data_IF_495630831131
#
_entry.id   IF_495630831131
#
_cell.length_a   1.000
_cell.length_b   1.000
_cell.length_c   1.000
_cell.angle_alpha   90.00
_cell.angle_beta   90.00
_cell.angle_gamma   90.00
#
_symmetry.space_group_name_H-M   'P 1'
#
loop_
_entity.id
_entity.type
_entity.pdbx_description
1 polymer ?
#
# COMPACT_ATOMS: atom_id res chain seq x y z
N UNK A 1 28.66 -4.34 2.53
CA UNK A 1 27.43 -4.27 0.90
C UNK A 1 28.47 -4.09 -0.36
N UNK A 2 27.63 -4.86 -1.22
CA UNK A 2 28.10 -4.31 -2.49
C UNK A 2 28.76 -2.66 -2.65
N UNK A 3 29.60 -2.43 -3.55
CA UNK A 3 30.09 -1.02 -3.28
C UNK A 3 29.16 -0.19 -4.27
N UNK A 4 28.19 -0.76 -5.39
CA UNK A 4 27.28 -0.56 -6.12
C UNK A 4 26.00 0.47 -5.19
N UNK A 5 26.12 -0.48 -4.38
CA UNK A 5 24.68 -0.20 -3.28
C UNK A 5 25.44 0.68 -1.97
N UNK A 6 26.29 0.96 -2.07
CA UNK A 6 26.62 1.97 -0.42
C UNK A 6 27.10 3.36 -1.70
N UNK A 7 27.25 3.32 -2.78
CA UNK A 7 26.99 4.37 -3.53
C UNK A 7 26.00 4.85 -3.71
N UNK A 8 24.83 4.19 -4.34
CA UNK A 8 23.54 4.53 -4.17
C UNK A 8 22.77 4.87 -3.49
N UNK A 9 23.21 4.42 -2.25
CA UNK A 9 22.93 5.05 -0.78
C UNK A 9 22.89 6.37 -0.82
N UNK A 10 24.63 6.37 -0.32
CA UNK A 10 25.29 7.34 -0.37
C UNK A 10 24.77 8.52 -1.38
N UNK A 11 24.77 8.39 -2.29
CA UNK A 11 24.05 9.56 -3.40
C UNK A 11 23.16 10.14 -3.44
N UNK A 12 22.09 8.86 -3.16
CA UNK A 12 20.44 8.97 -3.32
C UNK A 12 20.38 9.98 -2.09
N UNK A 13 20.90 10.07 -1.17
CA UNK A 13 20.64 10.62 0.20
C UNK A 13 21.02 12.04 -0.10
N UNK A 14 22.29 12.30 -0.58
CA UNK A 14 23.08 13.75 -1.27
C UNK A 14 22.38 14.53 -1.90
N UNK A 15 21.72 13.46 -3.15
CA UNK A 15 20.84 14.02 -3.90
C UNK A 15 19.46 14.63 -3.54
N UNK A 16 18.67 13.63 -2.51
CA UNK A 16 17.71 14.06 -2.28
C UNK A 16 17.64 15.28 -0.80
N UNK A 17 18.72 15.23 0.02
CA UNK A 17 19.09 16.98 0.71
C UNK A 17 19.32 17.42 -0.12
N UNK A 18 20.19 17.88 -1.00
CA UNK A 18 20.65 18.86 -1.90
C UNK A 18 19.14 19.27 -2.62
N UNK A 19 18.24 18.25 -3.28
CA UNK A 19 17.10 18.65 -3.74
C UNK A 19 15.99 19.52 -3.02
N UNK A 20 15.68 18.98 -1.56
CA UNK A 20 14.95 19.58 -0.88
C UNK A 20 15.64 20.94 0.21
N UNK A 21 17.21 20.78 0.15
CA UNK A 21 17.45 21.49 1.22
C UNK A 21 18.23 23.00 0.48
N UNK A 22 18.28 22.70 -0.89
CA UNK A 22 20.01 23.28 -1.35
C UNK A 22 21.03 23.32 -1.04
N UNK A 23 21.68 22.53 -0.13
CA UNK A 23 22.57 22.55 0.42
C UNK A 23 22.61 21.03 0.48
N UNK A 24 24.34 20.50 0.38
CA UNK A 24 24.78 19.18 0.20
C UNK A 24 25.74 18.95 2.08
N UNK A 25 25.54 17.83 2.39
CA UNK A 25 25.84 17.41 3.89
C UNK A 25 27.72 17.04 3.29
N UNK A 26 28.42 17.36 4.34
CA UNK A 26 29.77 16.73 4.39
C UNK A 26 29.97 15.86 5.75
N UNK A 27 29.04 15.76 6.60
CA UNK A 27 28.81 14.63 7.89
C UNK A 27 28.32 13.41 7.65
N UNK A 28 29.12 12.18 7.59
CA UNK A 28 28.13 11.25 7.52
C UNK A 28 28.08 10.30 8.67
N UNK A 29 27.13 9.48 9.20
CA UNK A 29 27.13 8.38 10.39
C UNK A 29 26.60 7.14 9.88
N UNK A 30 27.78 6.30 9.71
CA UNK A 30 27.03 4.58 9.38
C UNK A 30 26.16 4.41 10.32
N UNK A 31 24.77 3.47 9.75
CA UNK A 31 24.14 3.04 10.81
C UNK A 31 24.53 1.89 11.77
N UNK A 32 23.75 1.79 12.73
CA UNK A 32 24.28 0.55 13.88
C UNK A 32 25.56 0.82 14.59
N UNK A 33 26.68 0.97 13.77
CA UNK A 33 28.04 1.26 14.82
C UNK A 33 27.69 2.92 14.71
N UNK A 34 27.31 3.09 16.01
CA UNK A 34 27.26 3.99 17.05
C UNK A 34 28.62 4.33 17.32
N UNK A 35 29.11 3.95 18.20
CA UNK A 35 30.42 4.15 19.10
C UNK A 35 31.66 3.64 18.39
N UNK A 36 32.88 4.30 18.94
CA UNK A 36 34.27 4.06 18.30
C UNK A 36 34.70 2.23 18.19
N UNK A 37 34.15 1.57 19.12
CA UNK A 37 34.15 0.05 19.83
C UNK A 37 33.38 -1.03 18.96
N UNK A 38 32.05 -0.13 18.59
CA UNK A 38 31.06 -0.66 17.18
C UNK A 38 31.81 -1.36 16.09
N UNK A 39 33.00 -0.21 15.59
CA UNK A 39 33.38 -0.59 14.19
C UNK A 39 34.11 -1.72 14.07
N UNK A 40 34.12 -2.34 12.83
CA UNK A 40 34.13 -3.73 12.31
C UNK A 40 34.54 -3.54 11.10
N UNK A 41 35.36 -3.93 10.50
CA UNK A 41 36.41 -4.22 9.22
C UNK A 41 35.52 -3.81 8.01
N UNK A 42 33.71 -4.32 8.10
CA UNK A 42 33.08 -3.77 7.16
C UNK A 42 32.60 -2.14 7.03
N UNK A 43 32.42 -1.92 8.40
CA UNK A 43 32.24 -0.58 8.69
C UNK A 43 33.25 0.55 8.25
N UNK A 44 34.81 -0.38 8.82
CA UNK A 44 35.94 0.71 8.89
C UNK A 44 36.09 0.74 7.08
N UNK A 45 36.34 -0.24 5.90
CA UNK A 45 35.75 0.08 4.84
C UNK A 45 35.05 1.11 3.82
N UNK A 46 33.70 0.96 4.83
CA UNK A 46 32.50 2.16 4.54
C UNK A 46 33.14 3.14 4.68
N UNK A 47 33.36 3.50 6.02
CA UNK A 47 34.28 4.82 6.54
C UNK A 47 35.33 4.80 5.60
N UNK A 48 36.18 4.75 5.14
CA UNK A 48 37.38 4.95 3.81
C UNK A 48 37.07 5.69 3.15
N UNK A 49 36.08 4.77 2.03
CA UNK A 49 35.25 4.87 1.14
C UNK A 49 34.18 6.17 1.23
N UNK A 50 33.73 6.48 2.09
CA UNK A 50 32.91 7.64 2.30
C UNK A 50 33.81 8.62 2.48
N UNK A 51 35.11 8.64 3.16
CA UNK A 51 36.08 9.59 3.34
C UNK A 51 36.62 10.17 1.93
N UNK A 52 37.32 8.49 1.14
CA UNK A 52 37.44 9.28 -0.65
C UNK A 52 36.29 9.92 -1.15
N UNK A 53 35.13 9.81 -1.07
CA UNK A 53 34.06 10.32 -1.31
C UNK A 53 34.32 12.22 -0.49
N UNK A 54 34.79 12.41 0.46
CA UNK A 54 34.83 13.85 0.89
C UNK A 54 34.09 13.88 2.12
N UNK A 55 33.27 12.83 2.49
CA UNK A 55 32.60 12.74 4.01
C UNK A 55 33.14 12.96 5.57
N UNK A 56 33.08 13.53 6.28
CA UNK A 56 33.46 12.91 7.43
C UNK A 56 32.96 12.24 8.39
N UNK A 57 33.35 11.15 8.75
CA UNK A 57 32.55 10.25 9.78
C UNK A 57 32.43 10.33 10.91
N UNK A 58 31.29 10.81 11.37
CA UNK A 58 30.93 10.73 13.32
C UNK A 58 30.32 10.12 13.57
N UNK A 59 30.76 9.69 14.75
CA UNK A 59 30.45 8.78 15.76
C UNK A 59 29.59 9.40 17.06
N UNK A 60 29.15 8.33 17.91
CA UNK A 60 28.80 8.94 19.05
C UNK A 60 29.75 8.70 20.35
N UNK A 61 29.79 9.17 21.37
CA UNK A 61 30.22 9.25 22.97
C UNK A 61 29.27 8.92 24.01
N UNK A 62 27.94 8.95 23.36
CA UNK A 62 26.88 8.41 24.27
C UNK A 62 25.84 8.58 23.70
N UNK A 63 25.22 6.74 23.60
CA UNK A 63 23.80 6.47 23.26
C UNK A 63 22.83 6.76 24.47
N UNK A 64 21.75 7.70 24.10
CA UNK A 64 20.31 7.85 24.77
C UNK A 64 19.58 6.29 25.31
N UNK A 65 19.99 5.41 24.32
CA UNK A 65 19.04 4.29 24.05
C UNK A 65 17.71 4.59 23.89
N UNK A 66 16.94 6.31 23.85
CA UNK A 66 16.03 6.26 23.72
C UNK A 66 14.75 5.46 22.63
N UNK A 67 15.45 4.84 21.40
CA UNK A 67 14.36 3.69 20.76
C UNK A 67 13.71 2.81 20.93
N UNK A 68 14.34 2.35 22.23
CA UNK A 68 13.99 1.43 23.12
C UNK A 68 12.61 2.14 24.07
N UNK A 69 12.55 3.45 24.34
CA UNK A 69 11.03 3.61 25.17
C UNK A 69 11.76 3.74 26.24
N UNK A 70 12.74 3.38 27.03
CA UNK A 70 12.59 3.17 28.34
C UNK A 70 12.17 4.11 29.25
N UNK A 71 11.28 5.55 29.00
CA UNK A 71 11.09 6.00 29.76
C UNK A 71 12.21 7.26 30.26
N UNK A 72 11.35 9.20 30.03
CA UNK A 72 12.67 9.99 30.44
C UNK A 72 13.49 10.12 31.23
N UNK A 73 13.67 9.47 32.30
CA UNK A 73 14.32 9.41 33.18
C UNK A 73 15.63 8.69 32.98
N UNK A 74 15.29 7.23 32.36
CA UNK A 74 16.50 6.35 31.76
C UNK A 74 17.04 7.06 30.57
N UNK A 75 16.65 7.97 29.75
CA UNK A 75 17.53 8.87 28.60
C UNK A 75 18.21 9.72 28.98
N UNK A 76 17.84 10.75 29.89
CA UNK A 76 18.59 11.58 30.67
C UNK A 76 19.73 10.99 31.06
N UNK A 77 19.67 9.98 32.13
CA UNK A 77 20.74 9.36 32.74
C UNK A 77 22.01 8.91 31.85
N UNK A 78 21.20 8.15 30.88
CA UNK A 78 22.17 7.79 29.73
C UNK A 78 22.77 8.91 29.02
N UNK A 79 22.39 10.30 29.14
CA UNK A 79 22.70 11.45 28.17
C UNK A 79 23.78 12.10 29.28
N UNK A 80 23.57 11.53 30.46
CA UNK A 80 24.30 12.58 31.62
C UNK A 80 25.88 12.54 31.20
N UNK A 81 26.71 13.68 30.97
CA UNK A 81 27.75 13.76 31.02
C UNK A 81 29.02 13.05 31.95
N UNK A 82 30.11 12.16 31.12
CA UNK A 82 30.75 11.58 32.09
C UNK A 82 31.99 12.81 32.60
N UNK A 83 31.79 13.67 32.15
CA UNK A 83 33.42 14.83 32.39
C UNK A 83 32.99 16.65 31.82
N UNK A 84 33.74 17.03 31.69
CA UNK A 84 34.36 18.35 31.19
C UNK A 84 34.31 18.40 29.32
N UNK A 85 34.57 16.94 29.25
CA UNK A 85 35.13 17.14 27.46
C UNK A 85 33.85 17.20 26.64
N UNK A 86 34.17 17.51 25.37
CA UNK A 86 32.61 17.39 23.89
C UNK A 86 32.53 16.27 24.25
N UNK A 87 31.16 15.74 24.08
CA UNK A 87 30.70 14.87 23.90
C UNK A 87 29.47 15.17 22.44
N UNK A 88 29.35 14.11 21.84
CA UNK A 88 28.25 13.52 20.77
C UNK A 88 27.38 12.53 21.30
N UNK A 89 25.93 13.54 21.37
CA UNK A 89 25.34 12.50 22.24
C UNK A 89 24.28 12.15 20.55
N UNK A 90 23.56 10.79 21.11
CA UNK A 90 22.64 9.97 19.96
C UNK A 90 21.21 9.90 20.55
N UNK A 91 20.78 10.84 19.25
CA UNK A 91 18.98 10.45 19.47
C UNK A 91 18.24 10.16 18.28
N UNK A 92 16.76 10.09 18.69
CA UNK A 92 16.02 9.49 17.38
C UNK A 92 14.99 10.27 16.91
N UNK A 93 14.71 10.44 15.83
CA UNK A 93 13.38 11.10 15.96
C UNK A 93 12.21 10.66 15.16
N UNK A 94 12.25 8.96 14.59
CA UNK A 94 12.15 8.42 13.71
C UNK A 94 11.04 7.13 14.56
N UNK A 95 10.46 5.94 14.04
CA UNK A 95 10.30 5.06 14.36
C UNK A 95 9.17 4.90 15.49
N UNK A 96 8.10 5.74 15.57
CA UNK A 96 7.12 5.79 16.02
C UNK A 96 7.16 7.13 17.25
N UNK A 97 6.56 6.49 17.80
CA UNK A 97 5.69 7.81 19.31
C UNK A 97 7.37 8.08 20.08
N UNK A 98 7.69 9.63 19.65
CA UNK A 98 9.32 9.84 20.59
C UNK A 98 8.99 10.83 21.78
N UNK A 99 7.18 11.30 22.52
CA UNK A 99 7.34 12.24 23.27
C UNK A 99 8.41 11.81 24.26
N UNK A 100 8.70 10.61 24.67
CA UNK A 100 9.97 10.27 25.66
C UNK A 100 11.32 11.02 25.17
N UNK A 101 11.99 10.95 24.34
CA UNK A 101 12.65 11.53 23.75
C UNK A 101 13.12 13.05 23.80
N UNK A 102 11.44 13.48 23.04
CA UNK A 102 11.39 15.26 22.94
C UNK A 102 11.59 15.67 24.49
N UNK A 103 10.66 14.99 25.73
CA UNK A 103 10.80 15.49 26.68
C UNK A 103 12.10 15.43 27.18
N UNK A 104 12.62 14.16 27.25
CA UNK A 104 14.09 14.20 28.08
C UNK A 104 15.15 15.30 27.24
N UNK A 105 15.09 15.34 26.04
CA UNK A 105 15.76 16.37 25.45
C UNK A 105 15.41 17.70 25.86
N UNK A 106 14.73 18.14 26.18
CA UNK A 106 14.29 19.43 26.76
C UNK A 106 15.00 19.82 28.29
N UNK A 107 14.70 18.93 28.97
CA UNK A 107 15.22 18.48 30.31
C UNK A 107 16.69 18.51 30.62
N UNK A 108 16.90 17.68 29.37
CA UNK A 108 18.90 17.96 29.42
C UNK A 108 19.44 18.73 28.70
N UNK A 109 18.54 19.38 27.92
CA UNK A 109 19.29 20.73 27.45
C UNK A 109 19.14 22.15 28.55
N UNK A 110 18.24 22.03 29.38
CA UNK A 110 18.38 22.84 30.69
C UNK A 110 19.46 23.23 31.79
N UNK A 111 19.90 21.65 31.96
CA UNK A 111 20.55 20.93 32.88
C UNK A 111 22.22 20.96 32.32
N UNK A 112 22.38 20.90 30.93
CA UNK A 112 23.56 21.10 30.70
C UNK A 112 23.71 22.25 30.46
N UNK A 113 22.99 23.47 30.37
CA UNK A 113 23.23 24.91 30.35
C UNK A 113 23.50 25.43 31.93
N UNK A 114 23.06 24.88 32.85
CA UNK A 114 23.00 24.72 34.38
C UNK A 114 24.57 24.34 34.75
N UNK A 115 24.97 23.21 33.63
CA UNK A 115 26.24 22.50 34.16
C UNK A 115 27.44 23.94 33.19
N UNK A 116 27.03 24.50 32.75
CA UNK A 116 27.60 25.46 32.01
C UNK A 116 28.38 24.57 30.58
N UNK A 117 27.08 23.75 30.13
CA UNK A 117 28.03 23.04 28.67
C UNK A 117 27.36 23.93 27.56
N UNK A 118 28.05 23.93 26.43
CA UNK A 118 27.64 24.75 24.99
C UNK A 118 27.34 23.57 24.53
N UNK A 119 25.49 23.41 23.69
CA UNK A 119 24.95 22.87 23.27
C UNK A 119 25.17 23.57 21.83
N UNK A 120 25.82 22.44 21.07
CA UNK A 120 26.17 22.85 19.16
C UNK A 120 26.05 21.72 18.53
N UNK A 121 26.18 22.34 16.91
CA UNK A 121 26.11 21.02 15.95
C UNK A 121 27.42 20.95 15.80
N UNK A 122 27.83 19.43 15.46
CA UNK A 122 29.13 18.79 15.27
C UNK A 122 29.91 19.30 14.35
N UNK A 123 29.82 20.03 13.60
CA UNK A 123 30.57 21.14 12.64
C UNK A 123 31.17 22.07 13.88
N UNK A 124 30.08 22.88 14.35
CA UNK A 124 30.42 24.14 15.23
C UNK A 124 31.07 23.81 16.19
N UNK A 125 31.59 22.43 16.86
CA UNK A 125 32.29 22.36 17.93
C UNK A 125 33.50 21.72 17.36
N UNK A 126 34.32 21.20 16.34
CA UNK A 126 35.23 21.12 15.53
C UNK A 126 35.07 21.87 14.81
N UNK A 127 35.26 22.78 14.64
CA UNK A 127 35.39 24.22 13.73
C UNK A 127 35.44 23.74 11.89
N UNK A 128 34.39 23.09 11.64
CA UNK A 128 34.14 22.71 10.41
C UNK A 128 32.91 22.87 9.43
N UNK A 129 32.78 23.56 8.36
CA UNK A 129 31.46 23.72 7.76
C UNK A 129 31.26 22.13 7.54
N UNK A 130 29.88 21.90 8.05
CA UNK A 130 28.88 20.50 8.15
C UNK A 130 28.02 20.38 6.71
N UNK A 131 27.70 21.36 6.07
CA UNK A 131 27.18 21.65 5.26
C UNK A 131 27.23 22.63 4.44
N UNK A 132 27.77 22.38 2.73
CA UNK A 132 28.12 23.34 1.82
C UNK A 132 26.95 23.41 1.13
N UNK A 133 26.72 24.65 0.44
CA UNK A 133 25.96 25.24 -0.39
C UNK A 133 25.94 23.81 -1.82
N UNK A 134 25.02 23.45 -2.68
CA UNK A 134 24.71 22.53 -3.74
C UNK A 134 24.73 23.25 -4.94
N UNK A 135 25.85 22.49 -6.08
CA UNK A 135 26.03 23.11 -6.93
C UNK A 135 24.70 22.70 -7.92
N UNK A 136 24.12 23.97 -9.02
CA UNK A 136 23.05 24.14 -9.71
C UNK A 136 23.06 22.89 -10.04
N UNK A 137 23.70 21.68 -10.44
CA UNK A 137 23.44 20.69 -11.06
C UNK A 137 23.21 19.45 -10.33
N UNK A 138 23.98 19.51 -8.77
CA UNK A 138 23.53 19.04 -7.30
C UNK A 138 21.59 19.27 -7.64
N UNK A 139 21.92 20.35 -7.43
CA UNK A 139 19.95 20.53 -6.91
C UNK A 139 19.20 20.53 -7.79
N UNK A 140 19.54 20.75 -9.41
CA UNK A 140 18.73 20.33 -10.27
C UNK A 140 18.55 18.89 -10.10
N UNK A 141 19.64 17.73 -10.43
CA UNK A 141 19.57 16.73 -10.31
C UNK A 141 18.84 15.87 -9.07
N UNK A 142 19.38 16.51 -7.65
CA UNK A 142 18.37 16.11 -6.45
C UNK A 142 16.54 16.79 -6.53
N UNK A 143 16.37 17.81 -7.34
CA UNK A 143 15.11 18.30 -7.10
C UNK A 143 14.27 17.45 -8.07
N UNK A 144 14.67 16.97 -9.38
CA UNK A 144 13.96 15.95 -10.17
C UNK A 144 13.86 14.27 -9.90
N UNK A 145 15.29 13.93 -8.63
CA UNK A 145 14.81 12.91 -8.17
C UNK A 145 13.66 12.59 -6.93
N UNK A 146 13.82 14.06 -6.43
CA UNK A 146 12.67 14.07 -5.54
C UNK A 146 11.20 14.39 -6.15
N UNK A 147 11.19 15.26 -6.79
CA UNK A 147 9.98 14.67 -7.85
C UNK A 147 9.32 13.72 -8.23
N UNK A 148 10.17 12.72 -8.92
CA UNK A 148 9.86 11.39 -8.94
C UNK A 148 9.28 11.01 -8.06
N UNK A 149 10.09 10.58 -7.01
CA UNK A 149 9.45 9.86 -5.62
C UNK A 149 7.79 10.33 -5.08
N UNK A 150 8.03 12.14 -5.26
CA UNK A 150 6.14 12.41 -4.86
C UNK A 150 5.63 12.22 -5.56
N UNK A 151 5.62 12.27 -7.28
CA UNK A 151 4.77 11.43 -8.41
C UNK A 151 4.64 9.92 -7.89
N UNK A 152 5.15 9.02 -7.53
CA UNK A 152 5.40 7.82 -7.61
C UNK A 152 4.67 7.92 -6.29
N UNK A 153 4.95 8.01 -4.97
CA UNK A 153 3.96 8.18 -4.31
C UNK A 153 2.48 8.93 -4.34
N UNK A 154 1.87 9.54 -4.86
CA UNK A 154 1.08 9.98 -5.86
C UNK A 154 -0.09 8.98 -6.64
N UNK A 155 0.80 8.47 -7.45
CA UNK A 155 0.39 7.43 -8.14
C UNK A 155 0.03 6.14 -7.47
N UNK A 156 0.66 5.76 -6.44
CA UNK A 156 0.48 4.29 -5.73
C UNK A 156 -0.90 5.09 -4.88
N UNK A 157 -0.43 6.16 -4.12
CA UNK A 157 -1.90 6.50 -3.39
C UNK A 157 -3.52 6.66 -4.06
N UNK A 158 -3.06 7.09 -5.73
CA UNK A 158 -4.45 7.28 -6.35
C UNK A 158 -5.21 6.15 -6.92
N UNK A 159 -4.16 5.00 -7.16
CA UNK A 159 -4.39 3.66 -7.24
C UNK A 159 -4.99 2.90 -6.05
N UNK A 160 -4.47 3.27 -4.90
CA UNK A 160 -4.66 2.36 -3.48
C UNK A 160 -6.68 3.04 -3.75
N UNK A 161 -6.62 4.48 -3.84
CA UNK A 161 -7.77 4.70 -3.18
C UNK A 161 -9.36 4.74 -4.51
N UNK A 162 -8.50 4.35 -5.62
CA UNK A 162 -9.24 3.92 -6.65
C UNK A 162 -9.87 2.10 -6.63
N UNK A 163 -8.50 1.09 -6.19
CA UNK A 163 -9.12 -0.28 -5.48
C UNK A 163 -10.28 0.05 -4.43
N UNK A 164 -10.52 1.53 -3.61
CA UNK A 164 -11.02 1.27 -2.52
C UNK A 164 -12.10 1.78 -3.08
N UNK A 165 -12.37 2.55 -3.83
CA UNK A 165 -13.64 2.71 -4.41
C UNK A 165 -13.93 2.01 -5.31
N UNK A 166 -14.01 1.16 -5.87
CA UNK A 166 -13.74 0.01 -6.70
C UNK A 166 -14.62 -0.86 -5.52
N UNK A 167 -14.16 -1.35 -4.95
CA UNK A 167 -14.48 -2.12 -3.56
C UNK A 167 -15.49 -1.78 -3.14
N UNK A 168 -15.82 -0.77 -2.95
CA UNK A 168 -17.23 0.06 -1.62
C UNK A 168 -17.92 -0.27 -3.11
N UNK A 169 -18.30 -0.01 -4.35
CA UNK A 169 -18.91 0.13 -5.07
C UNK A 169 -19.59 -1.58 -5.28
N UNK A 170 -18.64 -2.33 -5.54
CA UNK A 170 -18.77 -3.48 -5.54
C UNK A 170 -19.68 -3.87 -4.30
N UNK A 171 -19.89 -3.62 -3.40
CA UNK A 171 -20.35 -3.66 -1.96
C UNK A 171 -21.57 -3.63 -2.00
N UNK A 172 -21.68 -2.35 -2.14
CA UNK A 172 -23.19 -1.37 -2.42
C UNK A 172 -23.71 -2.26 -3.24
N UNK A 173 -23.35 -2.55 -4.55
CA UNK A 173 -24.61 -3.53 -5.65
C UNK A 173 -24.15 -4.56 -5.21
N UNK A 174 -23.78 -5.55 -4.63
CA UNK A 174 -24.11 -6.51 -3.94
C UNK A 174 -25.23 -6.31 -2.73
N UNK A 175 -25.18 -5.69 -1.99
CA UNK A 175 -26.24 -5.05 -1.01
C UNK A 175 -27.53 -4.94 -1.88
N UNK A 176 -26.94 -4.10 -2.87
CA UNK A 176 -28.51 -3.52 -4.24
C UNK A 176 -29.13 -4.87 -4.09
N UNK A 177 -28.51 -5.61 -4.97
CA UNK A 177 -29.10 -6.76 -5.15
C UNK A 177 -29.74 -7.57 -4.51
N UNK A 178 -29.02 -7.76 -3.40
CA UNK A 178 -29.71 -8.73 -1.92
C UNK A 178 -30.77 -7.95 -1.79
N UNK A 179 -30.72 -6.71 -1.16
CA UNK A 179 -32.34 -5.93 -0.97
C UNK A 179 -33.35 -6.18 -1.93
N UNK A 180 -32.87 -5.62 -3.08
CA UNK A 180 -34.28 -6.11 -4.13
C UNK A 180 -34.66 -7.41 -4.82
N UNK A 181 -33.60 -8.51 -4.49
CA UNK A 181 -34.26 -9.92 -4.28
C UNK A 181 -35.06 -10.39 -2.99
N UNK A 182 -34.39 -9.70 -1.90
CA UNK A 182 -35.03 -10.03 -0.73
C UNK A 182 -36.37 -9.23 -0.85
N UNK A 183 -36.82 -7.97 -1.60
CA UNK A 183 -37.82 -7.33 -1.53
C UNK A 183 -38.86 -8.25 -2.32
N UNK A 184 -38.53 -8.53 -3.67
CA UNK A 184 -39.23 -9.11 -4.22
C UNK A 184 -40.08 -10.71 -4.06
N UNK A 185 -38.68 -11.20 -3.54
CA UNK A 185 -39.30 -12.76 -2.82
C UNK A 185 -40.46 -11.90 -1.99
N UNK A 186 -40.21 -11.31 -0.76
CA UNK A 186 -40.97 -10.61 0.09
C UNK A 186 -42.68 -10.45 -0.31
N UNK A 187 -42.67 -9.68 -1.53
CA UNK A 187 -43.62 -9.31 -2.55
C UNK A 187 -44.10 -10.20 -2.94
N UNK A 188 -43.54 -11.19 -3.85
CA UNK A 188 -43.75 -12.19 -4.31
C UNK A 188 -44.89 -13.19 -3.32
N UNK A 189 -44.00 -13.82 -2.14
CA UNK A 189 -45.08 -14.07 -1.25
C UNK A 189 -46.43 -13.32 -0.71
N UNK A 190 -46.00 -12.31 -0.31
CA UNK A 190 -47.18 -11.62 -0.30
C UNK A 190 -48.60 -11.73 -1.43
N UNK A 191 -48.05 -11.33 -2.25
CA UNK A 191 -49.00 -11.60 -3.62
C UNK A 191 -49.48 -12.94 -3.82
N UNK A 192 -48.50 -13.91 -3.39
CA UNK A 192 -48.93 -15.69 -3.66
C UNK A 192 -50.19 -15.81 -2.24
N UNK A 193 -49.80 -15.07 -0.74
CA UNK A 193 -50.64 -15.44 0.07
C UNK A 193 -51.86 -14.54 0.27
N UNK A 194 -52.30 -13.49 -0.40
CA UNK A 194 -53.04 -12.49 -0.65
C UNK A 194 -53.91 -13.20 -1.99
N UNK A 195 -53.35 -14.10 -3.19
CA UNK A 195 -54.09 -14.62 -3.81
C UNK A 195 -54.40 -16.11 -3.55
N UNK A 196 -53.91 -16.55 -2.40
CA UNK A 196 -54.68 -17.53 -1.90
C UNK A 196 -56.04 -17.44 -1.49
N UNK A 197 -56.82 -16.36 -1.04
CA UNK A 197 -57.64 -16.44 -0.92
C UNK A 197 -58.67 -15.73 -1.72
N UNK A 198 -58.22 -15.53 -3.20
CA UNK A 198 -58.86 -14.66 -4.17
C UNK A 198 -57.96 -15.38 -5.39
N UNK A 199 -59.54 -16.32 -6.22
CA UNK A 199 -59.39 -16.39 -7.30
C UNK A 199 -58.03 -18.29 -7.53
N UNK A 200 -58.86 -19.20 -7.08
CA UNK A 200 -59.18 -20.31 -8.17
C UNK A 200 -59.33 -20.19 -9.35
N UNK A 201 -57.74 -19.41 -10.37
CA UNK A 201 -58.32 -19.28 -11.72
C UNK A 201 -58.43 -20.79 -11.63
N UNK A 202 -59.80 -21.01 -12.29
CA UNK A 202 -60.53 -22.19 -13.00
C UNK A 202 -59.71 -22.27 -14.45
N UNK A 203 -58.37 -23.20 -14.40
CA UNK A 203 -57.92 -23.40 -15.25
C UNK A 203 -58.60 -24.18 -16.32
N UNK A 204 -59.40 -24.10 -17.07
CA UNK A 204 -60.03 -25.23 -18.32
C UNK A 204 -59.41 -26.30 -18.10
N UNK A 205 -59.80 -27.30 -17.66
CA UNK A 205 -58.97 -28.60 -17.82
C UNK A 205 -60.16 -28.77 -19.59
N UNK A 206 -58.71 -28.57 -20.17
CA UNK A 206 -59.45 -28.59 -21.58
C UNK A 206 -59.69 -30.32 -21.96
N UNK A 207 -60.59 -30.74 -22.52
CA UNK A 207 -61.00 -31.66 -22.55
C UNK A 207 -59.12 -32.75 -23.32
N UNK A 208 -59.15 -33.94 -22.90
CA UNK A 208 -58.02 -34.54 -23.91
C UNK A 208 -58.09 -35.01 -24.72
N UNK A 209 -57.46 -34.29 -25.88
CA UNK A 209 -57.43 -34.08 -27.09
C UNK A 209 -56.84 -35.38 -28.02
N UNK A 210 -58.07 -36.12 -27.74
CA UNK A 210 -57.66 -37.54 -28.38
C UNK A 210 -57.81 -37.91 -30.21
N UNK A 211 -57.79 -37.00 -30.48
CA UNK A 211 -58.16 -36.36 -31.97
C UNK A 211 -56.61 -36.79 -32.42
N UNK A 212 -56.36 -37.48 -33.42
CA UNK A 212 -54.95 -36.74 -34.57
C UNK A 212 -54.52 -35.26 -34.25
N UNK A 213 -53.34 -35.38 -34.19
CA UNK A 213 -52.62 -33.92 -34.09
C UNK A 213 -52.00 -34.00 -35.29
N UNK A 214 -51.62 -32.73 -35.57
CA UNK A 214 -50.82 -32.70 -36.74
C UNK A 214 -49.70 -31.48 -36.56
N UNK A 215 -48.38 -32.20 -36.51
CA UNK A 215 -46.73 -31.56 -36.16
C UNK A 215 -46.34 -31.07 -36.90
N UNK A 216 -46.33 -29.70 -37.38
CA UNK A 216 -45.12 -29.48 -38.93
C UNK A 216 -43.97 -29.15 -38.04
N UNK A 217 -42.52 -29.47 -38.81
CA UNK A 217 -41.71 -29.77 -38.37
C UNK A 217 -40.98 -28.36 -39.45
N UNK A 218 -40.74 -27.04 -39.01
CA UNK A 218 -39.84 -26.55 -40.13
C UNK A 218 -38.59 -27.06 -40.17
N UNK A 219 -37.71 -27.18 -41.30
CA UNK A 219 -36.55 -28.40 -41.43
C UNK A 219 -35.42 -27.25 -42.91
N UNK A 220 -35.40 -26.39 -42.85
CA UNK A 220 -34.09 -25.93 -43.57
C UNK A 220 -32.69 -26.30 -43.05
N UNK A 221 -31.90 -26.68 -43.22
CA UNK A 221 -30.72 -27.14 -43.31
C UNK A 221 -30.50 -28.23 -42.14
N UNK A 222 -31.30 -28.80 -41.66
CA UNK A 222 -31.51 -29.59 -40.36
C UNK A 222 -31.30 -31.20 -40.32
N UNK A 223 -30.55 -31.22 -41.63
CA UNK A 223 -30.03 -32.70 -42.33
C UNK A 223 -28.90 -33.39 -40.90
N UNK A 224 -28.83 -32.99 -40.27
CA UNK A 224 -28.14 -33.68 -39.00
C UNK A 224 -28.92 -34.35 -37.35
N UNK A 225 -30.26 -33.29 -37.62
CA UNK A 225 -30.87 -33.48 -36.44
C UNK A 225 -32.28 -33.58 -36.84
N UNK A 226 -33.01 -33.52 -37.91
CA UNK A 226 -34.37 -33.59 -38.40
C UNK A 226 -34.64 -35.30 -38.24
N UNK A 227 -33.80 -36.23 -38.01
CA UNK A 227 -33.88 -37.47 -37.67
C UNK A 227 -33.98 -37.86 -36.41
N UNK A 228 -33.16 -36.71 -35.27
CA UNK A 228 -33.59 -37.35 -34.21
C UNK A 228 -34.98 -36.52 -33.49
N UNK A 229 -35.55 -35.34 -34.09
CA UNK A 229 -36.58 -34.96 -33.62
C UNK A 229 -37.91 -35.41 -34.45
N UNK A 230 -37.93 -36.30 -35.52
CA UNK A 230 -38.74 -36.58 -35.87
C UNK A 230 -39.25 -38.29 -35.36
N UNK A 231 -37.90 -38.82 -34.62
CA UNK A 231 -37.56 -39.81 -34.27
C UNK A 231 -38.93 -39.61 -32.80
N UNK A 232 -37.96 -38.65 -32.27
CA UNK A 232 -38.89 -37.99 -30.68
C UNK A 232 -40.28 -38.11 -30.81
N UNK A 233 -40.86 -37.32 -31.79
CA UNK A 233 -42.06 -37.20 -32.35
C UNK A 233 -42.95 -38.30 -32.18
N UNK A 234 -42.40 -39.13 -33.14
CA UNK A 234 -43.06 -40.79 -33.29
C UNK A 234 -43.13 -41.50 -32.01
N UNK A 235 -41.96 -41.23 -31.39
CA UNK A 235 -42.11 -42.00 -29.74
C UNK A 235 -43.38 -41.84 -28.81
N UNK A 236 -44.13 -40.37 -29.63
CA UNK A 236 -45.44 -39.74 -28.65
C UNK A 236 -46.45 -41.51 -28.71
N UNK A 237 -47.12 -41.26 -27.58
CA UNK A 237 -47.98 -41.91 -27.32
C UNK A 237 -49.82 -41.58 -28.00
N UNK A 238 -49.38 -40.23 -28.28
CA UNK A 238 -50.36 -39.73 -29.00
C UNK A 238 -50.76 -39.90 -30.59
N UNK A 239 -51.90 -40.20 -31.39
CA UNK A 239 -51.78 -40.16 -32.43
C UNK A 239 -51.69 -38.76 -33.08
N UNK A 240 -50.08 -38.61 -33.97
CA UNK A 240 -49.78 -37.80 -34.51
C UNK A 240 -49.18 -37.89 -36.07
N UNK A 241 -49.51 -36.64 -36.92
CA UNK A 241 -49.24 -36.89 -38.36
C UNK A 241 -48.14 -35.20 -38.36
N UNK A 242 -47.06 -36.06 -39.20
CA UNK A 242 -45.72 -35.06 -39.12
C UNK A 242 -45.84 -34.65 -40.40
N UNK A 243 -45.78 -33.15 -40.62
CA UNK A 243 -45.47 -32.66 -41.77
C UNK A 243 -43.96 -31.93 -41.74
N UNK A 244 -43.24 -32.43 -42.21
CA UNK A 244 -41.73 -31.46 -42.50
C UNK A 244 -42.32 -30.50 -43.47
N UNK A 245 -41.65 -29.16 -43.25
CA UNK A 245 -41.82 -27.87 -44.19
C UNK A 245 -40.28 -27.60 -44.53
N UNK A 246 -39.94 -27.51 -45.45
CA UNK A 246 -38.67 -27.04 -45.87
C UNK A 246 -39.19 -25.32 -45.94
N UNK A 247 -38.79 -24.68 -44.72
CA UNK A 247 -39.31 -23.34 -44.47
C UNK A 247 -38.09 -21.99 -45.17
N UNK A 248 -36.88 -22.68 -45.80
CA UNK A 248 -36.14 -21.72 -46.45
C UNK A 248 -35.44 -20.86 -45.81
N UNK A 249 -34.99 -20.67 -44.62
CA UNK A 249 -34.80 -19.40 -43.88
C UNK A 249 -33.02 -19.51 -44.18
#
# INVERSE_FOLDING_TARGET
APAWRQQLEVQGDQQAIAGITGRAATLLRPPYSSESDAVRDGTWSAMRTAADQGYLTVLTTKDSEDWQRPGVAAIERNLAPSGPQGQVLLMHDGGGDRDQTVAALDSALTKFADQGFRVTTVGDAVGITSMRDASAGEQISGTALVWGIRLSDFVITAISWALVAAGAVTVIRAVLVVGFAARHRSAARRSRAAGRSRRRVDVPVRPEITEPVSVIVPAYNESAGIEAAVRSIVASTHPVEIIVVDDGS
#
